data_IF_349943092824
#
_entry.id   IF_349943092824
#
_cell.length_a   1.000
_cell.length_b   1.000
_cell.length_c   1.000
_cell.angle_alpha   90.00
_cell.angle_beta   90.00
_cell.angle_gamma   90.00
#
_symmetry.space_group_name_H-M   'P 1'
#
loop_
_entity.id
_entity.type
_entity.pdbx_description
1 polymer ?
#
# COMPACT_ATOMS: atom_id res chain seq x y z
N UNK A 1 8.52 -4.26 7.13
CA UNK A 1 7.27 -2.76 7.06
C UNK A 1 7.00 -1.78 6.52
N UNK A 2 6.39 -0.45 7.75
CA UNK A 2 6.79 1.25 7.22
C UNK A 2 8.22 1.43 7.70
N UNK A 3 9.43 1.30 6.69
CA UNK A 3 10.61 0.90 6.80
C UNK A 3 11.10 3.26 6.54
N UNK A 4 10.02 3.66 6.21
CA UNK A 4 10.77 5.46 6.04
C UNK A 4 10.33 5.82 7.13
N UNK A 5 10.23 7.39 7.80
CA UNK A 5 10.17 7.92 8.55
C UNK A 5 9.05 8.61 8.36
N UNK A 6 8.47 9.14 7.13
CA UNK A 6 6.87 9.51 6.58
C UNK A 6 6.57 8.65 7.17
N UNK A 7 5.99 7.11 6.52
CA UNK A 7 5.33 6.44 6.75
C UNK A 7 5.06 5.73 8.24
N UNK A 8 6.03 6.02 9.33
CA UNK A 8 6.17 5.97 11.03
C UNK A 8 5.32 7.15 11.22
N UNK A 9 5.83 8.06 10.94
CA UNK A 9 4.51 9.68 11.14
C UNK A 9 3.27 9.26 11.12
N UNK A 10 3.24 8.72 9.48
CA UNK A 10 2.28 8.63 9.28
C UNK A 10 1.12 7.33 9.50
N UNK A 11 1.61 6.40 10.90
CA UNK A 11 1.10 5.74 10.78
C UNK A 11 0.73 6.41 12.59
N UNK A 12 1.52 6.92 13.51
CA UNK A 12 0.60 7.22 14.52
C UNK A 12 0.20 8.12 13.78
N UNK A 13 0.05 9.25 13.01
CA UNK A 13 -0.88 10.22 12.74
C UNK A 13 -2.70 9.52 12.21
N UNK A 14 -2.39 8.38 11.85
CA UNK A 14 -3.52 7.66 11.68
C UNK A 14 -4.52 7.44 13.14
N UNK A 15 -3.38 6.35 13.51
CA UNK A 15 -3.80 6.03 15.00
C UNK A 15 -4.38 6.74 16.08
N UNK A 16 -3.72 8.43 15.96
CA UNK A 16 -4.60 9.54 16.70
C UNK A 16 -5.57 9.74 16.04
N UNK A 17 -5.73 9.98 14.66
CA UNK A 17 -7.29 10.33 14.13
C UNK A 17 -8.27 9.25 14.33
N UNK A 18 -7.82 7.98 14.09
CA UNK A 18 -8.86 6.85 14.54
C UNK A 18 -8.95 7.09 16.10
N UNK A 19 -8.53 7.36 16.90
CA UNK A 19 -9.23 7.92 18.29
C UNK A 19 -10.31 8.98 18.72
N UNK A 20 -9.60 10.05 18.11
CA UNK A 20 -10.38 10.99 17.71
C UNK A 20 -11.46 11.04 17.11
N UNK A 21 -12.01 9.89 16.25
CA UNK A 21 -13.17 9.54 15.57
C UNK A 21 -14.09 9.10 16.29
N UNK A 22 -13.37 7.93 16.52
CA UNK A 22 -14.13 6.53 17.40
C UNK A 22 -14.13 7.21 19.51
N UNK A 23 -13.30 7.76 20.04
CA UNK A 23 -13.41 8.12 21.20
C UNK A 23 -14.55 9.42 21.42
N UNK A 24 -13.70 10.32 20.51
CA UNK A 24 -13.90 11.89 21.23
C UNK A 24 -15.63 12.20 20.09
N UNK A 25 -16.02 11.33 19.36
CA UNK A 25 -17.17 11.72 18.04
C UNK A 25 -18.21 11.62 18.90
N UNK A 26 -19.36 12.31 18.97
CA UNK A 26 -21.25 12.44 19.50
C UNK A 26 -21.19 10.82 18.96
N UNK A 27 -21.44 10.44 17.59
CA UNK A 27 -22.09 9.50 17.43
C UNK A 27 -21.51 7.88 17.64
N UNK A 28 -20.35 8.10 17.98
CA UNK A 28 -20.07 6.41 18.63
C UNK A 28 -20.11 7.10 20.14
N UNK A 29 -20.07 7.66 20.66
CA UNK A 29 -19.97 7.38 22.44
C UNK A 29 -21.54 6.74 23.17
N UNK A 30 -22.51 6.89 22.25
CA UNK A 30 -23.34 5.61 22.23
C UNK A 30 -23.03 4.03 22.75
N UNK A 31 -21.98 3.92 22.04
CA UNK A 31 -21.66 2.39 22.04
C UNK A 31 -20.64 2.19 23.40
N UNK A 32 -20.29 3.31 23.96
CA UNK A 32 -18.99 3.36 25.38
C UNK A 32 -17.80 2.50 24.46
N UNK A 33 -17.19 3.39 23.29
CA UNK A 33 -15.79 2.26 22.75
C UNK A 33 -14.55 2.59 23.64
N UNK A 34 -14.03 1.46 23.88
CA UNK A 34 -13.12 1.45 24.88
C UNK A 34 -11.61 1.03 23.37
N UNK A 35 -10.73 1.64 23.97
CA UNK A 35 -9.11 1.42 22.71
C UNK A 35 -8.71 0.07 23.69
N UNK A 36 -8.97 -1.61 23.23
CA UNK A 36 -7.87 -2.35 23.10
C UNK A 36 -6.71 -2.47 22.74
N UNK A 37 -6.10 -2.00 21.53
CA UNK A 37 -4.89 -1.63 21.08
C UNK A 37 -4.72 -0.06 20.49
N UNK A 38 -3.37 0.46 20.38
CA UNK A 38 -2.42 0.30 21.00
C UNK A 38 -2.33 0.45 23.38
N UNK A 39 -3.82 0.90 23.16
CA UNK A 39 -4.19 1.40 24.88
C UNK A 39 -3.53 3.12 24.65
N UNK A 40 -4.73 3.57 25.17
CA UNK A 40 -4.90 5.34 25.49
C UNK A 40 -3.65 5.60 26.29
N UNK A 41 -3.17 5.12 27.22
CA UNK A 41 -2.18 6.05 27.83
C UNK A 41 -0.65 5.92 26.88
N UNK A 42 -0.80 5.68 26.03
CA UNK A 42 0.30 5.63 24.59
C UNK A 42 0.02 6.87 24.00
N UNK A 43 0.87 8.48 24.01
CA UNK A 43 0.55 8.82 23.06
C UNK A 43 1.76 10.07 22.46
N UNK A 44 2.77 9.24 22.98
CA UNK A 44 3.31 9.58 22.22
C UNK A 44 4.31 8.74 21.27
N UNK A 45 4.60 9.82 19.56
CA UNK A 45 4.66 9.54 18.31
C UNK A 45 5.43 8.25 18.01
N UNK A 46 6.62 8.41 18.36
CA UNK A 46 7.35 6.86 18.71
C UNK A 46 6.89 5.84 19.24
N UNK A 47 6.81 5.72 20.64
CA UNK A 47 5.94 4.78 21.63
C UNK A 47 4.54 4.63 20.34
N UNK A 48 3.77 4.91 20.23
CA UNK A 48 2.64 4.47 18.83
C UNK A 48 3.02 3.43 17.83
N UNK A 49 4.13 4.28 17.08
CA UNK A 49 4.85 3.23 16.25
C UNK A 49 5.52 2.05 16.69
N UNK A 50 6.25 2.16 17.67
CA UNK A 50 6.95 0.71 18.06
C UNK A 50 5.64 -0.15 18.64
N UNK A 51 4.63 0.49 19.63
CA UNK A 51 3.33 -0.57 20.00
C UNK A 51 2.63 -0.89 18.48
N UNK A 52 2.53 -0.56 17.42
CA UNK A 52 2.03 -0.47 16.15
C UNK A 52 2.40 -1.70 15.45
N UNK A 53 3.90 -1.67 15.36
CA UNK A 53 4.67 -2.46 14.77
C UNK A 53 4.84 -3.75 15.41
N UNK A 54 3.92 -4.39 16.47
CA UNK A 54 4.05 -5.38 17.19
C UNK A 54 2.60 -6.40 16.50
N UNK A 55 1.64 -5.81 15.98
CA UNK A 55 0.62 -6.56 15.53
C UNK A 55 0.29 -5.80 13.93
N UNK A 56 1.11 -4.68 13.36
CA UNK A 56 1.00 -4.10 12.01
C UNK A 56 0.87 -5.31 10.99
N UNK A 57 0.07 -5.63 9.80
CA UNK A 57 -0.48 -6.51 9.03
C UNK A 57 -0.20 -5.98 7.83
N UNK A 58 0.08 -6.29 6.69
CA UNK A 58 -0.03 -6.16 5.15
C UNK A 58 -1.70 -6.44 5.01
N UNK A 59 -2.00 -5.70 4.22
CA UNK A 59 -3.36 -5.59 3.37
C UNK A 59 -3.59 -6.11 2.17
N UNK A 60 -2.37 -7.15 2.19
CA UNK A 60 -1.98 -8.13 0.64
C UNK A 60 -2.18 -7.17 -0.43
N UNK A 61 -2.05 -6.10 -0.46
CA UNK A 61 -1.82 -5.28 -2.18
C UNK A 61 0.22 -5.25 -1.93
N UNK A 62 1.07 -6.34 -2.46
CA UNK A 62 2.11 -6.11 -3.03
C UNK A 62 2.39 -5.16 -4.06
N UNK A 63 3.22 -4.52 -4.55
CA UNK A 63 3.47 -4.30 -6.00
C UNK A 63 4.62 -3.63 -6.35
N UNK A 64 5.18 -3.64 -7.26
CA UNK A 64 6.80 -2.74 -7.74
C UNK A 64 7.88 -3.73 -7.65
N UNK A 65 7.38 -5.13 -7.39
CA UNK A 65 8.67 -6.03 -7.56
C UNK A 65 9.13 -6.14 -9.30
N UNK A 66 8.18 -5.96 -10.14
CA UNK A 66 8.48 -5.91 -12.07
C UNK A 66 8.18 -4.75 -12.39
N UNK A 67 8.79 -3.28 -11.45
CA UNK A 67 8.34 -2.17 -11.59
C UNK A 67 8.50 -2.23 -13.52
N UNK A 68 7.82 -1.40 -14.11
CA UNK A 68 7.54 -0.65 -14.89
C UNK A 68 8.78 0.80 -14.93
N UNK A 69 9.37 0.96 -15.73
CA UNK A 69 10.09 1.97 -16.49
C UNK A 69 11.11 2.43 -16.67
N UNK A 70 11.71 3.36 -17.04
CA UNK A 70 13.18 3.73 -18.29
C UNK A 70 14.27 4.10 -17.28
N UNK A 71 14.47 3.78 -15.93
CA UNK A 71 15.11 3.69 -15.47
C UNK A 71 16.10 2.38 -14.89
N UNK A 72 17.64 2.36 -14.76
CA UNK A 72 18.44 1.26 -14.75
C UNK A 72 17.42 0.12 -13.81
N UNK A 73 16.63 0.70 -12.96
CA UNK A 73 16.03 -0.49 -11.68
C UNK A 73 14.64 -0.98 -12.08
N UNK A 74 14.59 -0.25 -13.58
CA UNK A 74 12.84 -0.65 -14.24
C UNK A 74 13.11 -2.08 -14.62
N UNK A 75 12.30 -3.47 -14.70
CA UNK A 75 12.50 -4.59 -15.28
C UNK A 75 11.13 -4.69 -16.26
N UNK A 76 10.86 -4.01 -16.28
CA UNK A 76 9.47 -3.95 -17.86
C UNK A 76 9.45 -2.59 -18.53
N UNK A 77 9.43 -2.51 -20.11
CA UNK A 77 9.35 -1.28 -20.38
C UNK A 77 7.54 -0.76 -20.41
N UNK A 78 7.58 0.00 -21.03
CA UNK A 78 6.05 0.59 -21.14
C UNK A 78 5.26 -0.28 -22.48
N UNK A 79 5.60 -1.24 -23.12
CA UNK A 79 5.39 -2.41 -23.18
C UNK A 79 5.24 -3.50 -22.77
N UNK A 80 5.14 -3.20 -21.24
CA UNK A 80 5.38 -4.57 -20.25
C UNK A 80 6.26 -5.64 -20.88
N UNK A 81 7.36 -5.48 -22.04
CA UNK A 81 8.14 -6.15 -22.02
C UNK A 81 9.48 -6.47 -21.21
N UNK A 82 9.65 -7.60 -20.87
CA UNK A 82 11.02 -7.92 -19.82
C UNK A 82 12.18 -7.40 -20.78
N UNK A 83 13.05 -6.13 -19.82
CA UNK A 83 14.56 -5.68 -20.25
C UNK A 83 15.49 -6.78 -20.52
N UNK A 84 16.16 -6.96 -21.38
CA UNK A 84 17.14 -8.07 -21.98
C UNK A 84 17.06 -9.06 -22.01
N UNK A 85 15.47 -9.87 -22.34
CA UNK A 85 14.48 -10.87 -21.87
C UNK A 85 13.65 -10.90 -23.10
N UNK A 86 13.78 -11.87 -24.29
CA UNK A 86 12.80 -11.61 -25.88
C UNK A 86 11.86 -12.38 -25.63
N UNK A 87 10.67 -11.50 -26.01
CA UNK A 87 9.53 -12.73 -25.95
C UNK A 87 9.21 -13.04 -24.46
N UNK A 88 9.24 -11.92 -23.58
CA UNK A 88 8.39 -12.06 -22.30
C UNK A 88 8.53 -10.86 -21.93
N UNK A 89 7.23 -11.00 -20.80
CA UNK A 89 6.61 -9.87 -20.32
C UNK A 89 5.86 -10.26 -19.04
N UNK A 90 5.63 -8.85 -18.02
CA UNK A 90 5.06 -9.03 -16.73
C UNK A 90 4.08 -8.57 -16.94
N UNK A 91 2.92 -9.00 -16.70
CA UNK A 91 1.69 -8.37 -16.80
C UNK A 91 0.62 -8.78 -15.45
N UNK A 92 0.86 -7.84 -14.41
CA UNK A 92 0.12 -7.77 -12.85
C UNK A 92 0.82 -6.88 -12.71
N UNK A 93 0.30 -6.82 -10.93
CA UNK A 93 0.66 -5.37 -10.25
C UNK A 93 1.97 -5.23 -9.97
N UNK A 94 2.16 -6.27 -9.70
CA UNK A 94 4.46 -5.94 -9.97
C UNK A 94 4.79 -4.78 -11.03
N UNK A 95 4.61 -4.75 -11.91
CA UNK A 95 5.06 -3.70 -13.06
C UNK A 95 4.49 -2.26 -12.31
N UNK A 96 3.39 -2.17 -11.12
CA UNK A 96 3.36 -0.53 -10.93
C UNK A 96 4.38 -0.15 -9.97
N UNK A 97 4.97 1.21 -10.63
CA UNK A 97 6.24 1.35 -9.77
C UNK A 97 6.15 2.34 -8.63
N UNK A 98 4.38 2.79 -8.41
CA UNK A 98 4.15 2.74 -7.15
C UNK A 98 2.78 2.57 -6.48
N UNK A 99 2.62 1.99 -5.30
CA UNK A 99 1.37 1.59 -5.27
C UNK A 99 -0.26 2.56 -5.10
N UNK A 100 -1.15 2.37 -5.69
CA UNK A 100 -2.08 2.77 -6.30
C UNK A 100 -2.75 3.55 -4.71
N UNK A 101 -3.44 4.84 -4.92
CA UNK A 101 -4.66 5.02 -3.48
C UNK A 101 -5.48 4.46 -2.98
N UNK A 102 -6.26 3.06 -3.81
CA UNK A 102 -6.92 2.51 -3.50
C UNK A 102 -6.39 1.23 -3.26
N UNK A 103 -7.56 -0.21 -3.08
CA UNK A 103 -7.72 -1.34 -3.60
C UNK A 103 -6.77 -1.41 -5.14
N UNK A 104 -6.17 -2.73 -5.27
CA UNK A 104 -4.62 -2.87 -6.47
C UNK A 104 -6.04 -3.68 -7.82
N UNK A 105 -6.99 -4.26 -6.93
CA UNK A 105 -7.46 -5.37 -8.05
C UNK A 105 -7.96 -4.37 -9.19
N UNK A 106 -8.77 -2.97 -9.24
CA UNK A 106 -8.99 -2.54 -10.41
C UNK A 106 -7.52 -2.14 -11.21
N UNK A 107 -7.17 -1.89 -10.66
CA UNK A 107 -5.90 -1.22 -11.61
C UNK A 107 -5.02 -2.77 -11.88
N UNK A 108 -5.15 -3.56 -11.55
CA UNK A 108 -4.38 -4.87 -11.94
C UNK A 108 -5.23 -5.90 -12.92
N UNK A 109 -6.66 -5.39 -13.01
CA UNK A 109 -7.35 -5.72 -14.27
C UNK A 109 -7.07 -5.00 -15.49
N UNK A 110 -6.96 -3.36 -14.95
CA UNK A 110 -6.78 -2.75 -16.18
C UNK A 110 -5.36 -3.05 -17.00
N UNK A 111 -4.28 -3.35 -15.99
CA UNK A 111 -2.92 -3.72 -16.78
C UNK A 111 -3.33 -4.85 -17.41
N UNK A 112 -4.22 -5.84 -16.86
CA UNK A 112 -4.22 -7.08 -18.05
C UNK A 112 -5.02 -7.16 -19.13
N UNK A 113 -5.75 -6.19 -19.54
CA UNK A 113 -6.60 -5.65 -20.56
C UNK A 113 -5.76 -5.01 -20.93
N UNK A 114 -4.92 -4.05 -21.01
CA UNK A 114 -4.01 -3.24 -21.59
C UNK A 114 -3.21 -4.33 -22.24
N UNK A 115 -2.41 -5.26 -20.78
CA UNK A 115 -1.54 -6.16 -21.78
C UNK A 115 -1.98 -7.34 -22.83
N UNK A 116 -3.38 -7.87 -22.56
CA UNK A 116 -3.90 -8.25 -23.76
C UNK A 116 -3.98 -7.88 -25.25
N UNK A 117 -4.33 -6.14 -24.86
CA UNK A 117 -4.13 -5.73 -26.11
C UNK A 117 -2.74 -5.43 -26.71
N UNK A 118 -1.66 -5.23 -26.31
CA UNK A 118 -0.83 -5.26 -26.65
C UNK A 118 -0.15 -6.51 -27.00
N UNK A 119 -0.62 -7.33 -26.90
CA UNK A 119 -0.26 -8.90 -27.44
C UNK A 119 -1.28 -9.28 -28.14
N UNK A 120 -2.13 -8.71 -29.03
CA UNK A 120 -3.48 -9.24 -30.24
C UNK A 120 -2.48 -7.94 -31.20
N UNK A 121 -1.86 -7.03 -31.20
CA UNK A 121 -1.98 -5.96 -32.06
C UNK A 121 -0.30 -6.56 -32.67
N UNK A 122 -0.08 -7.88 -32.19
CA UNK A 122 1.26 -8.00 -32.91
C UNK A 122 0.93 -9.58 -33.19
#
# INVERSE_FOLDING_TARGET
MCIRDRDRRIAAKGLKLTRKIVLESETFKKYNPEEYRPGISINDDEELVKEASNYAQTIFHPVGTCKMGQDDMAVVDEKLKVKGIKNLRVIDASIMPNITSGNTNAPTIMIAEKGADMILEH
#
